data_IF_857907723589
#
_entry.id   IF_857907723589
#
_cell.length_a   1.000
_cell.length_b   1.000
_cell.length_c   1.000
_cell.angle_alpha   90.00
_cell.angle_beta   90.00
_cell.angle_gamma   90.00
#
_symmetry.space_group_name_H-M   'P 1'
#
loop_
_entity.id
_entity.type
_entity.pdbx_description
1 polymer ?
#
# COMPACT_ATOMS: atom_id res chain seq x y z
N UNK A 1 39.40 -24.51 -15.63
CA UNK A 1 38.21 -24.32 -15.59
C UNK A 1 37.59 -22.65 -15.93
N UNK A 2 36.46 -22.93 -16.99
CA UNK A 2 35.82 -21.70 -18.05
C UNK A 2 34.64 -21.65 -17.21
N UNK A 3 34.52 -20.22 -17.04
CA UNK A 3 33.18 -19.69 -16.43
C UNK A 3 32.38 -19.55 -17.54
N UNK A 4 31.21 -20.33 -17.13
CA UNK A 4 30.14 -19.84 -18.55
C UNK A 4 29.12 -19.01 -17.73
N UNK A 5 29.27 -17.78 -19.08
CA UNK A 5 28.26 -16.36 -18.53
C UNK A 5 26.70 -16.95 -19.10
N UNK A 6 25.93 -17.08 -18.05
CA UNK A 6 24.35 -17.02 -18.60
C UNK A 6 23.89 -16.19 -18.86
N UNK A 7 23.23 -15.40 -20.18
CA UNK A 7 22.94 -14.61 -20.87
C UNK A 7 21.19 -14.66 -20.31
N UNK A 8 20.92 -13.45 -19.36
CA UNK A 8 19.58 -13.70 -19.55
C UNK A 8 18.49 -12.79 -20.41
N UNK A 9 17.96 -13.91 -21.10
CA UNK A 9 17.22 -13.05 -22.34
C UNK A 9 15.45 -12.47 -21.67
N UNK A 10 15.29 -11.24 -21.84
CA UNK A 10 13.65 -10.53 -21.22
C UNK A 10 13.52 -10.54 -22.65
N UNK A 11 12.29 -11.04 -22.64
CA UNK A 11 11.39 -11.19 -23.85
C UNK A 11 10.28 -10.25 -23.53
N UNK A 12 10.02 -8.63 -23.73
CA UNK A 12 8.39 -8.98 -23.87
C UNK A 12 8.07 -8.95 -25.04
N UNK A 13 6.73 -9.14 -25.26
CA UNK A 13 6.04 -9.39 -26.29
C UNK A 13 4.77 -8.41 -25.85
N UNK A 14 4.41 -7.74 -26.67
CA UNK A 14 3.79 -6.55 -27.15
C UNK A 14 3.20 -6.53 -28.52
N UNK A 15 2.16 -6.85 -28.94
CA UNK A 15 1.76 -6.60 -30.46
C UNK A 15 0.14 -7.31 -30.45
N UNK A 16 -0.55 -6.31 -30.51
CA UNK A 16 -1.72 -6.46 -31.29
C UNK A 16 -1.46 -6.11 -32.33
N UNK A 17 -2.62 -7.04 -33.71
CA UNK A 17 -2.52 -7.06 -35.13
C UNK A 17 -3.68 -7.59 -35.21
N UNK A 18 -4.76 -6.86 -36.02
CA UNK A 18 -5.80 -8.06 -36.60
C UNK A 18 -5.13 -8.67 -38.11
N UNK A 19 -5.77 -9.75 -37.95
CA UNK A 19 -6.17 -10.82 -39.46
C UNK A 19 -7.06 -11.64 -39.34
N UNK A 20 -8.22 -11.03 -40.37
CA UNK A 20 -9.19 -11.92 -40.51
C UNK A 20 -8.65 -12.84 -41.61
N UNK A 21 -9.85 -14.16 -41.74
CA UNK A 21 -9.70 -15.03 -42.76
C UNK A 21 -11.10 -16.19 -42.62
N UNK A 22 -11.82 -15.97 -43.45
CA UNK A 22 -13.10 -16.65 -43.13
C UNK A 22 -12.79 -18.17 -44.36
N UNK A 23 -14.50 -18.64 -44.32
CA UNK A 23 -14.99 -19.70 -44.74
C UNK A 23 -15.08 -20.72 -43.37
N UNK A 24 -16.25 -21.53 -43.40
CA UNK A 24 -17.80 -21.09 -44.14
C UNK A 24 -18.80 -22.40 -44.15
N UNK A 25 -19.96 -22.53 -43.63
CA UNK A 25 -20.65 -22.81 -44.56
C UNK A 25 -21.80 -22.94 -43.01
N UNK A 26 -23.15 -22.48 -43.85
CA UNK A 26 -24.34 -22.48 -42.68
C UNK A 26 -25.04 -23.49 -43.00
N UNK A 27 -26.62 -24.21 -42.00
CA UNK A 27 -27.59 -24.46 -42.07
C UNK A 27 -28.38 -23.91 -40.53
N UNK A 28 -29.14 -22.95 -40.80
CA UNK A 28 -30.32 -22.79 -41.08
C UNK A 28 -31.38 -23.05 -39.78
N UNK A 29 -32.48 -22.62 -39.11
CA UNK A 29 -32.84 -21.64 -39.83
C UNK A 29 -34.04 -20.45 -38.86
N UNK A 30 -34.33 -19.03 -39.14
CA UNK A 30 -34.95 -18.25 -38.29
C UNK A 30 -36.18 -18.28 -37.96
N UNK A 31 -36.62 -17.99 -36.43
CA UNK A 31 -37.50 -16.58 -36.33
C UNK A 31 -36.80 -15.60 -35.77
N UNK A 32 -36.95 -14.47 -36.12
CA UNK A 32 -37.58 -13.15 -35.72
C UNK A 32 -37.81 -13.05 -33.95
N UNK A 33 -37.03 -11.85 -34.21
CA UNK A 33 -37.53 -10.24 -33.09
C UNK A 33 -36.68 -10.17 -32.32
N UNK A 34 -36.09 -9.19 -32.38
CA UNK A 34 -34.60 -8.07 -31.93
C UNK A 34 -35.78 -7.36 -31.40
N UNK A 35 -36.24 -7.52 -29.78
CA UNK A 35 -36.63 -6.57 -28.97
C UNK A 35 -35.14 -5.48 -28.57
N UNK A 36 -35.04 -4.31 -29.15
CA UNK A 36 -34.43 -4.02 -29.12
C UNK A 36 -35.13 -2.60 -27.82
N UNK A 37 -34.94 -2.96 -26.94
CA UNK A 37 -35.12 -1.60 -25.94
C UNK A 37 -33.80 -1.40 -26.10
N UNK A 38 -33.76 -0.26 -26.84
CA UNK A 38 -32.78 1.17 -26.86
C UNK A 38 -33.35 1.51 -25.54
N UNK A 39 -32.48 1.29 -24.24
CA UNK A 39 -32.23 1.94 -23.06
C UNK A 39 -31.52 3.30 -23.89
N UNK A 40 -31.97 3.67 -24.42
CA UNK A 40 -32.14 5.52 -24.53
C UNK A 40 -31.93 6.28 -23.38
N UNK A 41 -30.71 6.06 -22.31
CA UNK A 41 -30.40 7.01 -21.84
C UNK A 41 -29.87 8.16 -22.37
N UNK A 42 -30.43 8.83 -23.05
CA UNK A 42 -30.61 10.36 -23.83
C UNK A 42 -29.30 10.81 -23.35
N UNK A 43 -28.05 10.64 -24.24
CA UNK A 43 -27.21 11.62 -24.12
C UNK A 43 -27.74 13.05 -24.53
N UNK A 44 -28.76 13.20 -24.31
CA UNK A 44 -28.53 14.91 -24.00
C UNK A 44 -27.85 15.58 -23.11
N UNK A 45 -26.49 15.60 -23.87
CA UNK A 45 -25.64 16.72 -23.03
C UNK A 45 -26.11 18.15 -22.67
N UNK A 46 -26.79 17.84 -21.78
CA UNK A 46 -27.07 18.44 -20.90
C UNK A 46 -25.68 19.05 -20.67
N UNK A 47 -25.33 20.30 -20.99
CA UNK A 47 -23.71 21.16 -20.31
C UNK A 47 -24.04 20.80 -18.95
N UNK A 48 -23.05 20.06 -18.03
CA UNK A 48 -22.64 20.22 -16.71
C UNK A 48 -21.69 21.50 -16.71
N UNK A 49 -22.97 22.54 -16.54
CA UNK A 49 -22.79 23.93 -16.76
C UNK A 49 -22.70 24.46 -15.19
N UNK A 50 -23.58 23.66 -14.22
CA UNK A 50 -23.55 23.69 -12.70
C UNK A 50 -21.84 23.35 -12.73
N UNK A 51 -21.24 24.89 -12.62
CA UNK A 51 -19.71 25.00 -12.03
C UNK A 51 -20.19 23.87 -10.90
N UNK A 52 -19.13 22.92 -10.38
CA UNK A 52 -19.36 22.62 -8.99
C UNK A 52 -18.31 23.48 -8.82
N UNK A 53 -19.08 25.02 -8.02
CA UNK A 53 -18.70 25.53 -6.62
C UNK A 53 -18.33 24.67 -5.67
N UNK A 54 -17.58 23.94 -5.94
CA UNK A 54 -16.69 23.73 -4.42
C UNK A 54 -15.94 25.00 -3.87
N UNK A 55 -17.69 25.02 -2.99
CA UNK A 55 -17.12 26.80 -2.23
C UNK A 55 -15.92 26.00 -1.15
N UNK A 56 -15.03 24.58 -1.57
CA UNK A 56 -14.76 24.07 -0.42
C UNK A 56 -13.77 25.12 0.75
N UNK A 57 -14.09 24.74 1.78
CA UNK A 57 -13.24 25.56 2.95
C UNK A 57 -12.30 25.77 2.02
N UNK A 58 -11.87 26.48 2.36
CA UNK A 58 -10.29 27.31 1.61
C UNK A 58 -9.38 26.53 2.12
N UNK A 59 -8.62 25.49 1.47
CA UNK A 59 -7.23 24.64 1.20
C UNK A 59 -6.55 25.07 2.45
N UNK A 60 -6.38 24.34 3.53
CA UNK A 60 -5.70 24.51 4.91
C UNK A 60 -4.06 25.43 4.16
N UNK A 61 -4.36 26.46 4.04
CA UNK A 61 -2.94 27.09 4.03
C UNK A 61 -1.77 26.53 4.72
N UNK A 62 -1.68 25.81 5.48
CA UNK A 62 -0.91 25.71 6.80
C UNK A 62 -0.61 24.10 6.74
N UNK A 63 -1.49 23.63 5.55
CA UNK A 63 -1.24 22.10 5.04
C UNK A 63 -0.40 22.49 3.02
N UNK A 64 -0.42 23.52 2.95
CA UNK A 64 0.29 23.86 1.51
C UNK A 64 1.50 23.66 1.55
N UNK A 65 1.47 22.44 1.28
CA UNK A 65 3.26 21.29 1.31
C UNK A 65 2.70 20.84 -0.13
N UNK A 66 4.16 20.61 -1.06
CA UNK A 66 4.32 19.88 -2.41
C UNK A 66 4.48 18.56 -2.08
N UNK A 67 3.22 18.25 -2.44
CA UNK A 67 3.30 16.40 -2.45
C UNK A 67 4.52 15.77 -3.31
N UNK A 68 4.74 16.23 -4.21
CA UNK A 68 6.01 15.98 -4.84
C UNK A 68 7.30 15.76 -4.39
N UNK A 69 7.50 16.71 -3.18
CA UNK A 69 8.47 17.04 -2.74
C UNK A 69 8.50 16.45 -0.77
N UNK A 70 10.25 16.02 -0.51
CA UNK A 70 10.35 15.53 0.75
C UNK A 70 10.00 16.94 1.45
N UNK A 71 9.43 16.22 2.62
CA UNK A 71 9.30 16.73 3.86
C UNK A 71 9.98 17.78 4.61
N UNK A 72 10.38 18.40 5.63
CA UNK A 72 11.34 18.66 6.78
C UNK A 72 12.25 18.05 7.24
N UNK A 73 11.44 16.67 7.56
CA UNK A 73 12.02 15.27 8.44
C UNK A 73 12.68 14.72 8.00
N UNK A 74 13.87 14.21 8.42
CA UNK A 74 14.35 12.47 7.52
C UNK A 74 13.29 11.67 8.50
N UNK A 75 13.61 10.06 7.90
CA UNK A 75 12.80 9.27 8.23
C UNK A 75 13.63 8.25 8.67
N UNK A 76 12.92 7.75 10.49
CA UNK A 76 13.21 6.77 10.45
C UNK A 76 12.82 5.56 10.67
N UNK A 77 12.78 4.64 10.75
CA UNK A 77 12.42 3.19 10.79
C UNK A 77 12.50 1.83 11.96
N UNK A 78 11.84 1.51 12.13
CA UNK A 78 11.77 0.42 13.09
C UNK A 78 10.38 -0.98 12.76
N UNK A 79 10.83 -1.82 13.05
CA UNK A 79 9.17 -3.35 13.35
C UNK A 79 9.38 -3.31 14.70
N UNK A 80 8.00 -3.87 15.05
CA UNK A 80 7.16 -4.40 16.15
C UNK A 80 6.75 -5.58 15.71
N UNK A 81 6.52 -6.01 17.04
CA UNK A 81 5.14 -7.46 16.55
C UNK A 81 3.80 -7.00 17.08
N UNK A 82 3.14 -7.56 15.95
CA UNK A 82 1.52 -7.17 16.49
C UNK A 82 1.01 -8.41 16.57
N UNK A 83 0.22 -8.40 17.32
CA UNK A 83 -0.01 -10.30 17.87
C UNK A 83 -2.05 -10.16 18.17
N UNK A 84 -2.65 -11.10 17.36
CA UNK A 84 -4.15 -11.22 17.19
C UNK A 84 -4.71 -12.50 17.22
N UNK A 85 -5.65 -12.96 17.84
CA UNK A 85 -6.55 -14.31 17.76
C UNK A 85 -7.52 -13.92 16.36
N UNK A 86 -7.29 -15.26 15.39
CA UNK A 86 -7.88 -14.80 13.63
C UNK A 86 -9.45 -15.59 14.54
N UNK A 87 -9.93 -15.70 15.41
CA UNK A 87 -11.48 -16.69 15.69
C UNK A 87 -11.39 -17.88 14.95
N UNK A 88 -10.21 -18.44 14.60
CA UNK A 88 -9.87 -19.76 14.10
C UNK A 88 -10.24 -19.97 12.55
N UNK A 89 -9.99 -18.18 11.77
CA UNK A 89 -9.86 -18.03 10.32
C UNK A 89 -8.73 -18.88 9.92
N UNK A 90 -7.54 -19.07 10.56
CA UNK A 90 -6.96 -19.90 10.32
C UNK A 90 -6.17 -21.16 11.30
N UNK A 91 -5.62 -22.28 10.89
CA UNK A 91 -4.92 -23.15 11.86
C UNK A 91 -4.44 -22.13 12.47
N UNK A 92 -4.25 -22.80 14.25
CA UNK A 92 -3.39 -22.03 15.46
C UNK A 92 -4.21 -21.33 16.01
N UNK A 93 -5.33 -20.47 15.38
CA UNK A 93 -6.11 -19.50 16.00
C UNK A 93 -5.40 -17.98 16.22
N UNK A 94 -3.98 -18.12 16.91
CA UNK A 94 -2.94 -16.76 17.08
C UNK A 94 -2.66 -16.49 16.09
N UNK A 95 -2.18 -15.11 15.47
CA UNK A 95 -1.83 -15.00 14.58
C UNK A 95 -0.32 -13.62 14.77
N UNK A 96 0.86 -13.54 14.80
CA UNK A 96 1.92 -12.83 15.00
C UNK A 96 2.17 -12.24 13.50
N UNK A 97 2.62 -10.80 13.80
CA UNK A 97 2.58 -10.27 12.82
C UNK A 97 3.82 -9.08 12.46
N UNK A 98 4.89 -9.29 11.96
CA UNK A 98 5.73 -7.65 11.66
C UNK A 98 5.40 -6.98 10.95
N UNK A 99 5.43 -5.95 11.82
CA UNK A 99 4.93 -4.59 12.05
C UNK A 99 5.84 -3.25 11.73
N UNK A 100 5.87 -3.03 10.40
CA UNK A 100 6.88 -2.19 10.15
C UNK A 100 6.55 -0.57 10.19
N UNK A 101 7.33 0.20 11.04
CA UNK A 101 7.18 2.10 11.22
C UNK A 101 7.82 2.70 10.67
N UNK A 102 7.65 3.22 9.54
CA UNK A 102 8.12 4.63 9.30
C UNK A 102 7.64 5.81 10.12
N UNK A 103 8.50 6.54 10.69
CA UNK A 103 8.08 7.91 11.08
C UNK A 103 9.41 9.25 11.39
N UNK A 104 8.78 10.79 11.27
CA UNK A 104 9.71 12.00 11.54
C UNK A 104 11.13 11.35 12.44
N UNK A 105 12.50 11.78 11.98
CA UNK A 105 13.64 11.97 12.66
C UNK A 105 14.25 13.26 12.75
N UNK A 106 14.88 13.77 13.59
CA UNK A 106 15.98 14.99 13.02
C UNK A 106 17.18 14.38 12.76
N UNK A 107 17.53 13.24 13.15
CA UNK A 107 18.97 12.70 13.00
C UNK A 107 19.08 13.10 11.71
N UNK A 108 20.63 13.42 11.73
CA UNK A 108 21.13 13.65 10.32
C UNK A 108 21.78 12.07 9.66
N UNK A 109 22.29 11.24 10.54
CA UNK A 109 22.71 10.11 10.34
C UNK A 109 22.57 8.74 11.18
N UNK A 110 22.16 7.63 10.68
CA UNK A 110 22.12 6.65 11.63
C UNK A 110 22.68 5.46 10.64
N UNK A 111 22.08 3.90 11.44
CA UNK A 111 22.39 2.96 10.21
C UNK A 111 21.26 2.91 9.18
N UNK A 112 21.99 2.19 8.21
CA UNK A 112 20.76 2.66 6.55
C UNK A 112 19.95 1.35 7.09
N UNK A 113 18.74 1.42 6.83
CA UNK A 113 17.76 0.42 6.80
C UNK A 113 17.75 -0.81 5.44
N UNK A 114 17.71 -1.73 5.29
CA UNK A 114 17.52 -2.78 4.18
C UNK A 114 16.38 -3.49 4.33
N UNK A 115 15.44 -3.73 4.06
CA UNK A 115 14.10 -4.58 3.67
C UNK A 115 14.17 -5.58 2.56
N UNK A 116 13.55 -6.28 2.28
CA UNK A 116 13.52 -8.06 2.28
C UNK A 116 14.59 -8.75 2.58
N UNK A 117 15.13 -8.97 3.32
CA UNK A 117 16.26 -9.66 3.99
C UNK A 117 17.44 -9.02 3.68
N UNK A 118 17.48 -7.68 3.14
CA UNK A 118 18.58 -6.74 2.85
C UNK A 118 19.17 -6.71 1.63
N UNK A 119 17.87 -7.28 0.40
CA UNK A 119 18.15 -7.29 -0.80
C UNK A 119 17.83 -5.90 -1.45
N UNK A 120 17.22 -4.91 -0.66
CA UNK A 120 16.75 -3.45 -0.85
C UNK A 120 17.34 -2.66 0.34
N UNK A 121 18.55 -1.91 0.00
CA UNK A 121 19.33 -0.75 1.18
C UNK A 121 18.17 0.48 0.92
N UNK A 122 18.28 1.07 1.73
CA UNK A 122 17.94 2.54 1.94
C UNK A 122 19.00 3.22 2.54
N UNK A 123 19.77 3.80 2.15
CA UNK A 123 20.91 4.46 2.97
C UNK A 123 20.59 5.95 3.58
N UNK A 124 18.68 6.09 2.91
CA UNK A 124 17.97 7.73 3.16
C UNK A 124 16.77 6.98 4.53
N UNK A 125 17.17 6.00 4.79
CA UNK A 125 16.33 5.72 5.87
C UNK A 125 16.84 5.04 7.52
N UNK A 126 17.11 5.49 8.44
CA UNK A 126 17.56 5.43 9.59
C UNK A 126 17.08 4.60 10.31
N UNK A 127 17.72 3.02 10.42
CA UNK A 127 17.31 1.95 11.38
C UNK A 127 17.02 2.57 12.82
N UNK A 128 16.29 2.48 13.26
CA UNK A 128 16.09 2.65 15.28
C UNK A 128 16.48 4.32 15.18
N UNK A 129 16.28 5.36 14.70
CA UNK A 129 15.97 6.57 14.78
C UNK A 129 15.90 7.40 16.28
N UNK A 130 16.24 8.18 16.71
CA UNK A 130 14.97 8.73 17.26
C UNK A 130 14.37 10.04 17.04
N UNK A 131 13.05 9.12 17.45
CA UNK A 131 11.64 10.17 16.63
C UNK A 131 11.33 11.52 17.20
N UNK A 132 11.16 12.36 15.99
CA UNK A 132 10.83 13.94 16.13
C UNK A 132 9.70 14.20 17.11
N UNK A 133 9.61 15.31 17.55
CA UNK A 133 8.77 15.94 18.29
C UNK A 133 7.49 15.91 16.87
N UNK A 134 5.84 15.37 17.43
CA UNK A 134 4.79 15.85 16.49
C UNK A 134 5.11 17.37 16.25
N UNK A 135 4.08 17.70 15.35
CA UNK A 135 4.11 19.28 14.78
C UNK A 135 2.70 19.70 15.37
N UNK A 136 1.89 18.74 15.88
CA UNK A 136 0.86 19.11 16.58
C UNK A 136 0.84 17.93 17.78
N UNK A 137 -0.37 17.82 18.77
CA UNK A 137 -0.21 17.17 20.09
C UNK A 137 0.27 15.85 19.48
N UNK A 138 -0.50 14.89 18.81
CA UNK A 138 -0.47 13.68 18.42
C UNK A 138 0.31 13.63 16.39
N UNK A 139 0.82 12.25 16.05
CA UNK A 139 1.03 11.87 14.36
C UNK A 139 -0.18 11.60 14.37
N UNK A 140 -0.06 12.32 13.18
CA UNK A 140 -1.47 11.58 12.00
C UNK A 140 -1.10 10.45 12.04
N UNK A 141 -1.55 9.44 11.51
CA UNK A 141 -1.31 7.75 11.58
C UNK A 141 -1.62 7.51 9.56
N UNK A 142 -0.94 7.11 9.43
CA UNK A 142 -1.25 6.49 8.00
C UNK A 142 -0.68 4.38 8.23
N UNK A 143 -2.07 3.83 8.12
CA UNK A 143 -1.93 2.31 8.01
C UNK A 143 -2.17 1.92 6.67
N UNK A 144 -0.91 1.57 6.14
CA UNK A 144 -0.54 1.06 4.59
C UNK A 144 -0.85 -0.85 4.62
N UNK A 145 -1.43 -1.09 3.44
CA UNK A 145 -1.36 -2.78 3.51
C UNK A 145 -1.26 -2.79 1.95
N UNK A 146 0.10 -3.82 2.06
CA UNK A 146 0.85 -4.28 0.37
C UNK A 146 -0.19 -5.16 -0.70
N UNK A 147 0.08 -5.27 -1.88
CA UNK A 147 -0.20 -5.81 -2.52
C UNK A 147 -0.04 -7.37 -2.12
N UNK A 148 -0.75 -8.78 -2.87
CA UNK A 148 -0.19 -10.24 -3.17
C UNK A 148 0.93 -9.68 -3.08
N UNK A 149 1.41 -10.89 -2.42
CA UNK A 149 2.44 -11.15 -2.61
C UNK A 149 3.75 -10.15 -2.60
N UNK A 150 3.59 -9.21 -1.60
CA UNK A 150 4.58 -7.65 -1.68
C UNK A 150 4.93 -8.28 -0.26
N UNK A 151 6.04 -7.07 0.51
CA UNK A 151 5.98 -6.57 1.74
C UNK A 151 5.58 -5.51 2.06
N UNK A 152 5.67 -5.15 3.43
CA UNK A 152 5.55 -3.74 4.02
C UNK A 152 6.00 -3.16 3.80
N UNK A 153 6.80 -2.79 2.51
CA UNK A 153 7.50 -1.47 2.35
C UNK A 153 7.37 -1.43 0.94
N UNK A 154 6.69 -2.27 0.01
CA UNK A 154 6.55 -1.76 -1.44
C UNK A 154 6.45 -0.69 -2.16
N UNK A 155 5.57 0.23 -1.18
CA UNK A 155 5.15 1.69 -1.64
C UNK A 155 6.43 2.68 -0.45
N UNK A 156 7.56 2.13 -0.69
CA UNK A 156 8.54 2.72 0.14
C UNK A 156 8.47 4.50 -0.01
N UNK A 157 8.62 4.48 -1.28
CA UNK A 157 8.62 6.19 -1.60
C UNK A 157 7.25 6.83 -0.69
N UNK A 158 6.02 6.45 -0.74
CA UNK A 158 4.90 6.89 -0.31
C UNK A 158 5.12 6.69 1.16
N UNK A 159 5.96 5.77 1.89
CA UNK A 159 6.01 5.87 3.04
C UNK A 159 7.21 6.94 4.08
N UNK A 160 7.91 7.06 3.45
CA UNK A 160 9.09 8.09 3.16
C UNK A 160 8.53 9.26 3.02
N UNK A 161 7.85 9.33 1.78
CA UNK A 161 6.74 10.76 1.79
C UNK A 161 6.13 11.24 2.87
N UNK A 162 5.20 10.65 3.97
CA UNK A 162 4.25 11.03 4.67
C UNK A 162 5.48 11.18 6.16
N UNK A 163 6.23 10.23 6.36
CA UNK A 163 6.95 9.90 7.00
C UNK A 163 8.21 11.50 7.17
N UNK A 164 8.52 11.98 6.05
CA UNK A 164 9.13 13.65 6.22
C UNK A 164 8.23 14.18 6.63
N UNK A 165 6.96 14.54 6.15
CA UNK A 165 6.04 15.37 6.39
C UNK A 165 5.18 15.39 7.74
N UNK A 166 5.92 14.69 9.24
CA UNK A 166 5.07 14.45 10.14
C UNK A 166 4.34 13.40 10.65
N UNK A 167 4.41 12.06 9.50
CA UNK A 167 2.95 11.33 9.54
C UNK A 167 3.96 9.88 10.60
N UNK A 168 3.13 9.48 11.28
CA UNK A 168 3.58 7.93 11.54
C UNK A 168 2.92 6.81 10.50
N UNK A 169 3.74 6.03 9.97
CA UNK A 169 3.45 5.44 8.91
C UNK A 169 3.72 3.88 9.26
N UNK A 170 2.45 2.80 9.48
CA UNK A 170 2.63 1.36 10.05
C UNK A 170 1.97 0.69 8.69
N UNK A 171 3.18 -0.58 8.39
CA UNK A 171 2.51 -1.28 7.35
C UNK A 171 2.86 -2.80 8.12
N UNK A 172 1.58 -3.62 8.23
CA UNK A 172 1.72 -5.09 8.92
C UNK A 172 2.39 -5.71 7.10
N UNK A 173 2.97 -6.76 7.68
CA UNK A 173 3.65 -7.89 6.72
C UNK A 173 3.01 -8.70 6.55
N UNK A 174 2.01 -9.31 6.00
CA UNK A 174 1.01 -10.11 6.21
C UNK A 174 1.58 -11.31 6.16
N UNK A 175 1.40 -12.36 7.06
CA UNK A 175 1.88 -13.65 6.83
C UNK A 175 0.95 -14.38 5.77
N UNK A 176 2.07 -15.20 5.61
CA UNK A 176 0.96 -16.00 4.39
C UNK A 176 0.65 -15.23 2.78
N UNK A 177 0.50 -14.02 2.95
CA UNK A 177 0.29 -13.08 1.44
C UNK A 177 2.06 -12.39 1.19
N UNK A 178 2.53 -13.09 1.75
CA UNK A 178 4.09 -12.25 1.02
C UNK A 178 4.69 -12.58 0.02
N UNK A 179 5.71 -11.93 -0.45
CA UNK A 179 6.51 -12.19 -1.64
C UNK A 179 7.23 -13.79 -0.95
N UNK A 180 6.69 -14.75 -2.34
CA UNK A 180 6.93 -16.22 -1.69
C UNK A 180 6.04 -16.97 -1.22
N UNK A 181 5.37 -16.56 -1.04
CA UNK A 181 4.23 -17.20 -0.24
C UNK A 181 3.43 -17.81 -1.51
N UNK A 182 2.44 -18.59 -1.21
CA UNK A 182 1.21 -19.47 -2.44
C UNK A 182 0.18 -18.66 -3.00
N UNK A 183 -0.55 -19.03 -3.61
CA UNK A 183 -1.34 -18.25 -4.28
C UNK A 183 -2.84 -17.50 -3.28
N UNK A 184 -3.11 -16.68 -3.63
CA UNK A 184 -4.31 -15.80 -2.34
C UNK A 184 -4.93 -16.49 -2.56
N UNK A 185 -5.63 -17.69 -1.05
CA UNK A 185 -7.00 -18.29 -0.59
C UNK A 185 -8.14 -16.41 -0.47
N UNK A 186 -8.87 -16.82 -0.17
CA UNK A 186 -10.36 -16.28 0.16
C UNK A 186 -10.38 -15.35 1.51
N UNK A 187 -9.66 -16.48 2.55
CA UNK A 187 -9.71 -15.89 3.58
C UNK A 187 -8.02 -14.98 3.73
N UNK A 188 -7.42 -14.62 2.87
CA UNK A 188 -6.44 -13.76 3.07
C UNK A 188 -7.19 -12.29 3.19
N UNK A 189 -8.27 -12.16 2.67
CA UNK A 189 -9.39 -10.52 1.96
C UNK A 189 -9.68 -10.49 3.65
N UNK A 190 -9.99 -11.50 4.69
CA UNK A 190 -10.34 -10.85 5.64
C UNK A 190 -9.69 -10.72 6.71
N UNK A 191 -8.52 -11.72 6.77
CA UNK A 191 -7.40 -12.13 7.93
C UNK A 191 -6.25 -10.52 7.59
N UNK A 192 -6.64 -10.31 6.37
CA UNK A 192 -5.50 -8.43 6.25
C UNK A 192 -6.48 -7.45 6.62
N UNK A 193 -7.32 -7.52 6.79
CA UNK A 193 -8.23 -6.45 7.53
C UNK A 193 -8.14 -6.35 9.17
N UNK A 194 -8.17 -7.59 9.27
CA UNK A 194 -7.59 -8.17 11.05
C UNK A 194 -6.21 -7.81 11.33
N UNK A 195 -5.40 -8.45 10.41
CA UNK A 195 -4.07 -7.34 10.62
C UNK A 195 -3.45 -5.55 10.69
N UNK A 196 -4.78 -5.42 10.13
CA UNK A 196 -4.66 -3.68 10.41
C UNK A 196 -5.52 -3.18 11.73
N UNK A 197 -6.48 -4.19 12.14
CA UNK A 197 -6.99 -3.73 13.56
C UNK A 197 -5.68 -3.90 14.63
N UNK A 198 -5.24 -5.14 14.04
CA UNK A 198 -4.06 -5.31 15.26
C UNK A 198 -2.81 -4.94 15.21
N UNK A 199 -2.95 -3.88 13.93
CA UNK A 199 -2.11 -3.16 14.14
C UNK A 199 -2.06 -1.06 14.65
N UNK A 200 -3.70 -0.87 14.50
CA UNK A 200 -3.69 0.03 15.19
C UNK A 200 -3.82 -0.58 17.13
N UNK A 201 -4.54 -1.50 17.12
CA UNK A 201 -4.58 -1.97 18.50
C UNK A 201 -2.77 -2.32 19.00
N UNK A 202 -1.95 -2.87 18.56
CA UNK A 202 -0.53 -3.11 18.89
C UNK A 202 -0.09 -1.45 18.96
N UNK A 203 -0.09 -0.14 18.38
CA UNK A 203 0.47 0.91 18.06
C UNK A 203 -0.33 0.97 19.57
N UNK A 204 -1.81 1.78 20.06
CA UNK A 204 -2.67 2.13 20.78
C UNK A 204 -1.71 1.52 22.21
N UNK A 205 -1.58 0.32 22.23
CA UNK A 205 -1.11 -0.41 23.26
C UNK A 205 0.55 -0.54 23.77
N UNK A 206 1.79 0.44 23.24
CA UNK A 206 2.49 0.40 23.12
C UNK A 206 3.10 0.87 24.51
N UNK A 207 4.05 0.16 24.96
CA UNK A 207 4.66 0.10 26.16
C UNK A 207 5.20 1.57 27.01
N UNK A 208 4.97 2.36 28.07
CA UNK A 208 5.16 4.11 28.37
C UNK A 208 6.73 4.58 28.30
N UNK A 209 7.77 2.91 28.24
CA UNK A 209 9.10 3.44 27.61
C UNK A 209 9.30 3.86 25.71
N UNK A 210 8.17 2.91 25.49
CA UNK A 210 8.28 3.33 23.69
C UNK A 210 8.25 4.90 23.58
N UNK A 211 8.74 5.32 22.99
CA UNK A 211 9.07 6.41 22.11
C UNK A 211 8.07 6.92 21.27
N UNK A 212 6.87 5.98 20.78
CA UNK A 212 5.35 6.50 20.16
C UNK A 212 4.77 6.37 21.32
N UNK A 213 4.60 5.41 22.13
CA UNK A 213 3.06 5.54 23.50
C UNK A 213 2.34 6.74 23.42
N UNK A 214 1.65 6.66 22.93
CA UNK A 214 0.53 8.05 23.38
C UNK A 214 0.58 9.09 22.53
N UNK A 215 1.35 8.99 21.83
CA UNK A 215 1.80 10.11 20.81
C UNK A 215 1.50 9.53 19.50
N UNK A 216 0.41 8.29 19.37
CA UNK A 216 -0.21 8.19 18.06
C UNK A 216 -1.62 8.76 17.36
N UNK A 217 -1.97 9.22 16.62
CA UNK A 217 -3.69 8.87 16.54
C UNK A 217 -4.24 7.52 16.56
N UNK A 218 -4.29 6.88 17.11
CA UNK A 218 -5.16 5.34 17.08
C UNK A 218 -6.13 5.08 17.53
#
# INVERSE_FOLDING_TARGET
MRPTLALLLVAVAACGGDGANGGGDAIGADTDAADTVADSVGDTAAADTAADADTGAPGRSDLAWDPAKDGPYRVGHRVIAARWDTGGLEPGGEREIALAIWYPTEDTSGPPTAYLDGAIADATVFRGATLAGPVGDLFPLLVYSHEHGGYAGDSLALMKRFASHGWVVAAPDHVGDRRGDGPRGTADYVVRGGDLAAALDALAALPAEDPLAGLVDT
#
